data_IF_749989602173
#
_entry.id   IF_749989602173
#
_cell.length_a   1.000
_cell.length_b   1.000
_cell.length_c   1.000
_cell.angle_alpha   90.00
_cell.angle_beta   90.00
_cell.angle_gamma   90.00
#
_symmetry.space_group_name_H-M   'P 1'
#
loop_
_entity.id
_entity.type
_entity.pdbx_description
1 polymer ?
#
# COMPACT_ATOMS: atom_id res chain seq x y z
N UNK A 1 -13.04 -14.21 -24.99
CA UNK A 1 -13.77 -12.85 -24.59
C UNK A 1 -13.21 -12.50 -23.06
N UNK A 2 -12.19 -11.72 -23.02
CA UNK A 2 -11.10 -11.45 -21.95
C UNK A 2 -11.69 -10.79 -20.78
N UNK A 3 -12.10 -11.08 -19.57
CA UNK A 3 -12.71 -10.43 -18.51
C UNK A 3 -11.64 -9.18 -17.69
N UNK A 4 -12.13 -8.12 -18.23
CA UNK A 4 -10.96 -6.63 -18.26
C UNK A 4 -11.61 -7.10 -16.40
N UNK A 5 -10.43 -6.53 -15.51
CA UNK A 5 -10.63 -6.26 -14.26
C UNK A 5 -11.93 -4.99 -13.75
N UNK A 6 -12.63 -4.68 -12.88
CA UNK A 6 -13.26 -3.88 -12.88
C UNK A 6 -12.65 -2.78 -12.17
N UNK A 7 -12.60 -1.92 -13.05
CA UNK A 7 -12.15 0.02 -12.42
C UNK A 7 -13.09 0.23 -12.30
N UNK A 8 -13.22 0.88 -10.86
CA UNK A 8 -14.05 1.74 -9.84
C UNK A 8 -14.07 3.15 -10.49
N UNK A 9 -13.13 3.02 -11.64
CA UNK A 9 -13.06 4.94 -11.84
C UNK A 9 -13.41 5.78 -10.63
N UNK A 10 -12.54 5.63 -9.36
CA UNK A 10 -12.62 6.56 -8.22
C UNK A 10 -11.56 7.01 -8.36
N UNK A 11 -11.26 8.43 -8.66
CA UNK A 11 -10.27 9.46 -8.46
C UNK A 11 -10.40 10.08 -7.11
N UNK A 12 -9.04 9.86 -6.24
CA UNK A 12 -9.03 10.13 -5.23
C UNK A 12 -7.70 11.28 -5.22
N UNK A 13 -7.47 12.40 -5.03
CA UNK A 13 -6.76 13.03 -5.56
C UNK A 13 -6.05 13.37 -4.05
N UNK A 14 -4.52 13.65 -4.30
CA UNK A 14 -3.55 13.87 -3.58
C UNK A 14 -3.33 15.52 -3.79
N UNK A 15 -2.53 16.21 -2.44
CA UNK A 15 -2.10 17.46 -2.21
C UNK A 15 -0.66 17.26 -3.33
N UNK A 16 -0.01 18.27 -3.90
CA UNK A 16 1.37 18.19 -4.74
C UNK A 16 2.35 17.28 -3.81
N UNK A 17 2.14 17.72 -2.55
CA UNK A 17 3.57 17.54 -1.34
C UNK A 17 3.13 16.25 -0.66
N UNK A 18 2.31 15.35 -1.43
CA UNK A 18 1.85 14.03 -0.78
C UNK A 18 3.26 13.35 -1.32
N UNK A 19 3.71 12.08 -0.36
CA UNK A 19 5.04 11.64 -0.31
C UNK A 19 4.18 10.48 -0.02
N UNK A 20 3.99 9.35 -1.04
CA UNK A 20 3.93 7.90 -0.89
C UNK A 20 4.97 6.96 -1.16
N UNK A 21 5.11 7.07 0.14
CA UNK A 21 6.49 5.98 0.62
C UNK A 21 6.46 4.08 0.90
N UNK A 22 7.32 3.44 0.75
CA UNK A 22 7.30 2.12 1.54
C UNK A 22 8.78 1.49 1.31
N UNK A 23 9.20 0.58 2.05
CA UNK A 23 10.66 -0.46 2.03
C UNK A 23 9.87 -1.69 1.83
N UNK A 24 10.37 -2.20 1.04
CA UNK A 24 10.20 -3.69 0.76
C UNK A 24 11.32 -4.80 1.17
N UNK A 25 10.90 -5.91 1.45
CA UNK A 25 12.15 -6.76 1.70
C UNK A 25 12.59 -7.23 0.63
N UNK A 26 13.77 -7.92 0.37
CA UNK A 26 14.86 -8.68 -0.92
C UNK A 26 13.41 -9.29 -1.57
N UNK A 27 12.45 -9.94 -0.79
CA UNK A 27 11.01 -11.10 -1.13
C UNK A 27 10.20 -10.32 -1.68
N UNK A 28 10.31 -9.08 -2.16
CA UNK A 28 8.77 -8.03 -2.60
C UNK A 28 8.05 -7.77 -1.52
N UNK A 29 8.14 -8.24 -0.39
CA UNK A 29 7.28 -7.54 0.81
C UNK A 29 7.69 -6.65 1.12
N UNK A 30 6.25 -5.30 1.25
CA UNK A 30 6.37 -4.48 1.97
C UNK A 30 6.95 -4.96 3.51
N UNK A 31 7.83 -3.66 4.56
CA UNK A 31 8.07 -4.23 5.60
C UNK A 31 7.58 -2.87 6.47
N UNK A 32 7.53 -1.38 5.87
CA UNK A 32 7.45 -0.50 6.04
C UNK A 32 6.57 0.48 5.28
N UNK A 33 5.30 1.05 5.87
CA UNK A 33 4.80 2.02 4.87
C UNK A 33 4.70 3.39 5.38
N UNK A 34 4.56 4.47 5.06
CA UNK A 34 4.32 5.79 5.73
C UNK A 34 2.39 5.59 5.92
N UNK A 35 1.88 6.11 6.73
CA UNK A 35 0.85 6.25 6.76
C UNK A 35 -0.15 7.01 6.26
N UNK A 36 0.39 8.17 5.14
CA UNK A 36 -0.09 8.34 3.37
C UNK A 36 -0.66 6.80 2.40
N UNK A 37 0.22 6.17 2.56
CA UNK A 37 0.65 4.98 1.46
C UNK A 37 -0.40 3.93 1.86
N UNK A 38 -0.67 3.93 3.45
CA UNK A 38 -1.19 2.51 4.22
C UNK A 38 -2.92 3.59 4.12
N UNK A 39 -2.94 4.48 4.22
CA UNK A 39 -4.34 5.32 3.76
C UNK A 39 -4.64 5.26 2.53
N UNK A 40 -4.35 5.69 2.14
CA UNK A 40 -4.97 5.43 0.38
C UNK A 40 -4.97 4.57 -0.26
N UNK A 41 -3.77 3.34 -0.32
CA UNK A 41 -4.14 2.00 -0.51
C UNK A 41 -5.28 0.79 -0.05
N UNK A 42 -5.56 1.64 0.81
CA UNK A 42 -6.63 0.65 1.31
C UNK A 42 -6.14 -0.54 2.31
N UNK A 43 -5.40 -0.69 2.12
CA UNK A 43 -4.22 -2.18 2.69
C UNK A 43 -3.91 -1.77 4.18
N UNK A 44 -4.28 -2.76 5.37
CA UNK A 44 -3.17 -1.92 6.64
C UNK A 44 -2.25 -2.73 6.46
N UNK A 45 -1.35 -2.26 6.61
CA UNK A 45 0.40 -3.04 6.54
C UNK A 45 0.28 -3.93 8.13
N UNK A 46 0.31 -5.37 7.46
CA UNK A 46 -0.01 -6.12 8.80
C UNK A 46 1.67 -6.07 9.24
N UNK A 47 1.72 -5.48 10.62
CA UNK A 47 2.75 -5.16 11.45
C UNK A 47 2.90 -6.65 12.16
N UNK A 48 4.05 -7.31 11.62
CA UNK A 48 5.05 -8.26 12.15
C UNK A 48 5.80 -8.34 13.09
N UNK A 49 4.83 -7.87 14.06
CA UNK A 49 5.33 -8.34 15.83
C UNK A 49 6.07 -10.00 15.17
N UNK A 50 7.29 -9.19 15.50
CA UNK A 50 8.19 -11.02 15.51
C UNK A 50 7.92 -11.57 16.73
N UNK A 51 7.25 -12.74 16.45
CA UNK A 51 7.33 -14.05 17.58
C UNK A 51 8.77 -13.69 17.96
N UNK A 52 8.94 -13.38 19.14
CA UNK A 52 10.02 -13.73 19.90
C UNK A 52 9.99 -15.20 20.38
N UNK A 53 10.36 -16.14 19.90
CA UNK A 53 10.60 -17.18 20.19
C UNK A 53 12.17 -17.96 20.48
#
# INVERSE_FOLDING_TARGET
>A
MSSHPYVSQLNTPLDDDTTLMSTTDPKSYITHANDTFVQVSGYQLKRVAGAAT
#
